data_IF_637782801961
#
_entry.id   IF_637782801961
#
_cell.length_a   1.000
_cell.length_b   1.000
_cell.length_c   1.000
_cell.angle_alpha   90.00
_cell.angle_beta   90.00
_cell.angle_gamma   90.00
#
_symmetry.space_group_name_H-M   'P 1'
#
loop_
_entity.id
_entity.type
_entity.pdbx_description
1 polymer ?
#
# COMPACT_ATOMS: atom_id res chain seq x y z
N UNK A 1 -10.76 -3.37 -16.91
CA UNK A 1 -11.91 -3.40 -17.63
C UNK A 1 -10.86 -3.83 -19.24
N UNK A 2 -10.24 -3.81 -19.85
CA UNK A 2 -9.74 -4.17 -20.83
C UNK A 2 -9.38 -6.27 -21.09
N UNK A 3 -9.16 -6.67 -20.12
CA UNK A 3 -9.20 -8.11 -19.74
C UNK A 3 -10.57 -8.69 -19.68
N UNK A 4 -11.33 -7.93 -18.96
CA UNK A 4 -13.19 -8.30 -19.19
C UNK A 4 -13.53 -8.29 -20.57
N UNK A 5 -13.25 -6.97 -21.27
CA UNK A 5 -13.86 -7.22 -22.79
C UNK A 5 -12.96 -7.86 -23.91
N UNK A 6 -11.93 -8.12 -23.39
CA UNK A 6 -11.05 -9.25 -24.29
C UNK A 6 -11.39 -10.71 -24.08
N UNK A 7 -11.81 -10.84 -22.61
CA UNK A 7 -12.51 -12.25 -22.42
C UNK A 7 -13.99 -12.47 -22.76
N UNK A 8 -15.86 -11.31 -22.95
CA UNK A 8 -16.01 -11.39 -23.49
C UNK A 8 -15.98 -11.47 -25.12
N UNK A 9 -15.27 -10.53 -25.35
CA UNK A 9 -14.92 -10.56 -27.04
C UNK A 9 -14.34 -12.35 -27.36
N UNK A 10 -13.73 -13.01 -26.76
CA UNK A 10 -12.96 -14.26 -26.87
C UNK A 10 -14.40 -15.17 -26.52
N UNK A 11 -15.18 -15.13 -25.74
CA UNK A 11 -16.03 -15.77 -25.51
C UNK A 11 -15.52 -17.04 -24.22
N UNK A 12 -14.63 -15.99 -23.49
CA UNK A 12 -13.99 -17.03 -22.44
C UNK A 12 -14.59 -16.46 -21.15
N UNK A 13 -13.97 -16.92 -20.18
CA UNK A 13 -14.70 -17.16 -18.88
C UNK A 13 -13.23 -16.50 -18.27
N UNK A 14 -13.51 -15.28 -17.30
CA UNK A 14 -12.20 -14.73 -16.49
C UNK A 14 -12.54 -14.71 -15.10
N UNK A 15 -11.90 -15.03 -13.98
CA UNK A 15 -11.97 -14.41 -12.55
C UNK A 15 -11.31 -13.70 -12.29
N UNK A 16 -11.34 -12.79 -11.57
CA UNK A 16 -10.90 -11.20 -11.04
C UNK A 16 -10.93 -11.28 -9.50
N UNK A 17 -9.06 -11.75 -9.32
CA UNK A 17 -9.11 -11.28 -7.77
C UNK A 17 -9.46 -9.78 -7.74
N UNK A 18 -10.20 -9.76 -6.58
CA UNK A 18 -10.60 -8.13 -5.86
C UNK A 18 -10.58 -8.42 -4.55
N UNK A 19 -10.37 -6.79 -3.45
CA UNK A 19 -10.09 -7.47 -2.49
C UNK A 19 -11.56 -6.21 -1.86
N UNK A 20 -11.23 -6.38 -0.52
CA UNK A 20 -12.24 -5.21 0.30
C UNK A 20 -12.00 -3.94 0.17
N UNK A 21 -13.06 -3.28 0.22
CA UNK A 21 -12.66 -1.86 -0.04
C UNK A 21 -11.90 -0.99 0.66
N UNK A 22 -12.13 -1.73 2.08
CA UNK A 22 -10.86 -0.88 3.50
C UNK A 22 -9.33 -1.68 3.05
N UNK A 23 -9.52 -2.50 2.40
CA UNK A 23 -7.93 -2.99 1.66
C UNK A 23 -7.48 -2.64 0.68
N UNK A 24 -8.18 -2.30 0.03
CA UNK A 24 -7.98 -2.13 -1.38
C UNK A 24 -7.12 -1.19 -2.31
N UNK A 25 -6.23 -1.41 -3.60
CA UNK A 25 -5.99 -0.38 -4.48
C UNK A 25 -4.64 0.01 -3.84
N UNK A 26 -3.71 0.78 -4.50
CA UNK A 26 -2.26 0.77 -4.71
C UNK A 26 -1.51 -0.27 -5.12
N UNK A 27 -1.10 -1.02 -4.40
CA UNK A 27 -0.60 -2.13 -4.72
C UNK A 27 -1.23 -3.75 -4.26
N UNK A 28 -2.20 -3.45 -3.92
CA UNK A 28 -3.20 -4.09 -3.47
C UNK A 28 -3.89 -4.66 -4.58
N UNK A 29 -5.17 -5.36 -4.64
CA UNK A 29 -5.80 -6.03 -5.42
C UNK A 29 -7.42 -5.09 -5.71
N UNK A 30 -7.83 -4.69 -7.00
CA UNK A 30 -9.31 -3.33 -6.94
C UNK A 30 -10.30 -3.81 -5.89
N UNK A 31 -10.65 -2.65 -5.55
CA UNK A 31 -11.73 -2.78 -4.77
C UNK A 31 -13.01 -3.48 -5.59
N UNK A 32 -13.53 -5.05 -4.55
CA UNK A 32 -14.53 -5.30 -5.24
C UNK A 32 -16.05 -4.87 -5.34
N UNK A 33 -16.28 -3.59 -4.62
CA UNK A 33 -17.50 -2.64 -4.69
C UNK A 33 -16.93 -1.73 -6.08
N UNK A 34 -16.31 -1.33 -5.86
CA UNK A 34 -15.40 -0.41 -7.38
C UNK A 34 -15.82 -1.71 -9.21
N UNK A 35 -15.25 -2.96 -8.68
CA UNK A 35 -15.12 -3.40 -9.70
C UNK A 35 -16.76 -3.81 -10.54
N UNK A 36 -17.26 -4.06 -9.39
CA UNK A 36 -18.88 -4.64 -9.25
C UNK A 36 -19.87 -3.54 -9.96
N UNK A 37 -19.71 -2.31 -9.42
CA UNK A 37 -20.05 -1.43 -9.81
C UNK A 37 -19.66 -0.76 -11.33
N UNK A 38 -18.45 -1.18 -11.35
CA UNK A 38 -17.79 -1.01 -13.22
C UNK A 38 -18.43 -1.36 -14.06
N UNK A 39 -18.28 -2.79 -13.49
CA UNK A 39 -19.28 -4.09 -14.24
C UNK A 39 -20.89 -3.58 -14.85
N UNK A 40 -21.29 -3.46 -14.10
CA UNK A 40 -22.58 -3.38 -13.84
C UNK A 40 -23.47 -2.03 -14.73
N UNK A 41 -22.12 -1.03 -14.38
CA UNK A 41 -22.71 0.61 -15.19
C UNK A 41 -22.17 0.07 -16.60
N UNK A 42 -21.52 -0.62 -17.04
CA UNK A 42 -20.74 -0.91 -18.42
C UNK A 42 -21.66 -0.90 -19.70
N UNK A 43 -21.76 0.07 -20.50
CA UNK A 43 -22.46 0.40 -21.64
C UNK A 43 -23.09 -0.96 -22.58
N UNK A 44 -22.01 -2.17 -22.63
CA UNK A 44 -22.09 -3.12 -23.39
C UNK A 44 -23.08 -4.61 -22.38
N UNK A 45 -23.82 -4.96 -22.69
CA UNK A 45 -24.91 -5.44 -21.84
C UNK A 45 -24.43 -7.09 -22.02
N UNK A 46 -23.25 -7.38 -22.64
CA UNK A 46 -22.25 -9.05 -22.47
C UNK A 46 -21.59 -8.60 -21.14
N UNK A 47 -21.28 -7.33 -21.11
CA UNK A 47 -20.13 -7.22 -19.71
C UNK A 47 -21.22 -6.98 -18.96
N UNK A 48 -22.12 -6.19 -18.81
CA UNK A 48 -22.89 -6.01 -17.54
C UNK A 48 -23.70 -7.33 -16.76
N UNK A 49 -24.19 -7.85 -17.90
CA UNK A 49 -24.60 -9.65 -17.47
C UNK A 49 -23.63 -10.36 -16.69
N UNK A 50 -22.22 -9.99 -16.53
CA UNK A 50 -21.82 -10.71 -15.71
C UNK A 50 -20.85 -10.48 -14.68
N UNK A 51 -22.54 -9.03 -13.78
CA UNK A 51 -22.01 -8.56 -12.90
C UNK A 51 -21.92 -9.30 -11.28
N UNK A 52 -20.80 -9.51 -10.66
CA UNK A 52 -21.09 -10.40 -9.64
C UNK A 52 -22.00 -10.32 -8.46
N UNK A 53 -22.64 -11.20 -7.52
CA UNK A 53 -23.92 -10.65 -6.73
C UNK A 53 -22.67 -10.65 -5.14
N UNK A 54 -22.64 -9.27 -4.99
CA UNK A 54 -22.20 -9.02 -3.41
C UNK A 54 -23.16 -8.81 -2.50
N UNK A 55 -22.83 -9.69 -1.10
CA UNK A 55 -23.73 -9.45 -0.29
C UNK A 55 -22.59 -7.71 0.00
N UNK A 56 -23.74 -6.83 -0.19
CA UNK A 56 -22.95 -5.29 0.04
C UNK A 56 -23.66 -4.86 1.52
N UNK A 57 -24.34 -5.54 2.39
CA UNK A 57 -24.40 -5.33 3.54
C UNK A 57 -23.77 -5.75 4.42
N UNK A 58 -23.37 -7.25 4.30
CA UNK A 58 -21.78 -7.71 5.04
C UNK A 58 -21.06 -6.80 4.57
N UNK A 59 -20.55 -6.67 3.80
CA UNK A 59 -19.16 -5.45 3.69
C UNK A 59 -19.11 -4.28 4.46
N UNK A 60 -20.44 -3.68 4.27
CA UNK A 60 -20.20 -2.51 5.27
C UNK A 60 -20.59 -2.80 6.78
N UNK A 61 -21.17 -4.12 7.42
CA UNK A 61 -20.60 -4.55 8.40
C UNK A 61 -19.15 -4.67 8.81
N UNK A 62 -18.88 -5.10 7.96
CA UNK A 62 -17.08 -5.84 7.66
C UNK A 62 -16.08 -3.89 7.95
N UNK A 63 -16.54 -3.01 7.56
CA UNK A 63 -15.97 -2.28 6.49
C UNK A 63 -15.23 -0.86 7.77
N UNK A 64 -16.01 -0.90 8.81
CA UNK A 64 -15.15 -0.02 9.84
C UNK A 64 -14.27 -1.05 11.22
N UNK A 65 -14.39 -2.15 10.90
CA UNK A 65 -14.17 -2.74 11.78
C UNK A 65 -12.39 -3.51 11.47
N UNK A 66 -12.55 -3.65 9.66
CA UNK A 66 -11.03 -3.03 8.78
C UNK A 66 -10.28 -2.50 8.63
N UNK A 67 -11.14 -0.98 8.75
CA UNK A 67 -10.34 0.55 8.74
C UNK A 67 -10.15 0.62 10.22
N UNK A 68 -10.06 0.01 11.06
CA UNK A 68 -9.35 0.48 12.20
C UNK A 68 -8.42 -0.34 12.47
N UNK A 69 -8.55 -1.69 12.32
CA UNK A 69 -7.61 -2.91 12.04
C UNK A 69 -6.28 -1.83 11.03
N UNK A 70 -6.59 -1.59 9.81
CA UNK A 70 -5.68 -1.45 8.85
C UNK A 70 -5.05 0.05 9.46
N UNK A 71 -5.96 0.82 10.32
CA UNK A 71 -5.24 2.07 11.01
C UNK A 71 -4.15 1.87 11.78
N UNK A 72 -4.54 0.67 12.48
CA UNK A 72 -3.78 0.25 13.76
C UNK A 72 -2.19 0.00 12.92
N UNK A 73 -2.35 -0.61 11.76
CA UNK A 73 -0.95 -0.71 10.89
C UNK A 73 -0.17 0.47 10.20
N UNK A 74 -1.23 1.32 10.28
CA UNK A 74 -0.91 2.78 9.48
C UNK A 74 1.01 3.22 9.68
N UNK A 75 1.75 2.80 10.01
CA UNK A 75 3.27 2.60 10.15
C UNK A 75 3.83 1.65 9.29
N UNK A 76 3.28 0.72 8.82
CA UNK A 76 3.32 -0.45 7.67
C UNK A 76 2.66 0.05 6.15
N UNK A 77 2.00 1.04 5.72
CA UNK A 77 1.28 1.47 4.87
C UNK A 77 2.09 2.06 3.70
N UNK A 78 2.20 1.69 2.82
CA UNK A 78 3.16 2.31 1.77
C UNK A 78 2.19 3.54 1.47
N UNK A 79 3.66 4.10 1.58
CA UNK A 79 3.23 5.93 0.83
C UNK A 79 3.27 6.15 -0.85
N UNK A 80 2.04 6.80 -1.17
CA UNK A 80 1.83 6.85 -1.98
C UNK A 80 2.78 8.25 -2.82
N UNK A 81 3.96 7.70 -4.08
CA UNK A 81 4.57 8.44 -4.77
C UNK A 81 5.25 8.45 -6.06
N UNK A 82 4.55 9.29 -7.15
CA UNK A 82 4.24 8.94 -7.98
C UNK A 82 5.53 8.26 -9.39
N UNK A 83 6.79 8.72 -8.63
CA UNK A 83 7.65 8.77 -9.08
C UNK A 83 8.29 7.55 -9.32
N UNK A 84 8.30 7.22 -7.86
CA UNK A 84 8.36 5.63 -7.33
C UNK A 84 7.60 4.76 -7.67
N UNK A 85 6.56 4.98 -8.42
CA UNK A 85 5.17 4.20 -9.38
C UNK A 85 5.54 4.26 -10.67
N UNK A 86 6.00 4.94 -10.97
CA UNK A 86 6.23 5.25 -12.63
C UNK A 86 7.55 4.75 -12.52
N UNK A 87 8.67 4.22 -12.07
CA UNK A 87 9.76 4.13 -11.99
C UNK A 87 9.64 2.24 -11.92
N UNK A 88 8.72 1.84 -10.45
CA UNK A 88 8.08 0.69 -10.64
C UNK A 88 7.84 -0.13 -11.95
N UNK A 89 6.49 0.80 -12.48
CA UNK A 89 6.19 -0.02 -13.72
C UNK A 89 7.32 -0.22 -14.49
N UNK A 90 7.85 0.84 -14.76
CA UNK A 90 9.02 0.98 -16.08
C UNK A 90 10.05 -0.42 -15.50
N UNK A 91 10.42 -1.01 -14.23
CA UNK A 91 11.27 -1.65 -13.83
C UNK A 91 10.84 -3.14 -13.65
N UNK A 92 9.29 -2.94 -14.17
CA UNK A 92 8.27 -4.34 -13.77
C UNK A 92 8.09 -5.09 -12.19
N UNK A 93 8.84 -3.95 -11.29
CA UNK A 93 8.62 -4.36 -10.18
C UNK A 93 7.13 -5.10 -9.47
N UNK A 94 6.76 -6.38 -8.83
CA UNK A 94 5.65 -6.46 -8.53
C UNK A 94 5.71 -5.73 -7.05
N UNK A 95 4.57 -5.42 -6.61
CA UNK A 95 3.84 -4.70 -5.36
C UNK A 95 4.38 -5.32 -4.28
N UNK A 96 4.31 -6.82 -4.14
CA UNK A 96 5.20 -7.17 -2.70
C UNK A 96 7.02 -7.52 -2.64
N UNK A 97 7.00 -7.12 -3.66
CA UNK A 97 8.77 -6.98 -3.78
C UNK A 97 9.46 -6.34 -3.45
N UNK A 98 8.56 -4.69 -3.43
CA UNK A 98 9.01 -3.97 -2.92
C UNK A 98 9.24 -3.71 -1.18
N UNK A 99 9.02 -4.63 -0.66
CA UNK A 99 9.43 -5.00 1.09
C UNK A 99 10.29 -5.42 1.47
N UNK A 100 10.72 -6.59 0.11
CA UNK A 100 11.69 -7.01 0.43
C UNK A 100 13.33 -7.10 0.92
N UNK A 101 13.56 -5.51 0.43
CA UNK A 101 14.82 -5.55 0.49
C UNK A 101 15.15 -4.80 1.86
N UNK A 102 14.07 -4.67 2.55
CA UNK A 102 14.72 -4.17 4.00
C UNK A 102 14.91 -4.88 4.96
N UNK A 103 15.05 -5.66 4.71
CA UNK A 103 15.53 -7.46 5.62
C UNK A 103 17.08 -7.32 5.05
N UNK A 104 18.01 -6.77 4.03
CA UNK A 104 19.56 -7.11 4.23
C UNK A 104 19.78 -5.80 4.86
N UNK A 105 20.97 -6.50 5.76
CA UNK A 105 21.48 -5.93 7.37
C UNK A 105 22.34 -4.89 7.19
N UNK A 106 21.99 -4.02 6.76
CA UNK A 106 23.01 -2.80 7.01
C UNK A 106 22.99 -1.82 5.34
N UNK A 107 22.49 -2.86 4.28
CA UNK A 107 21.76 -1.80 2.87
C UNK A 107 21.73 -0.69 2.81
N UNK A 108 20.19 -0.35 4.14
CA UNK A 108 19.24 0.90 3.89
C UNK A 108 20.81 2.09 4.21
N UNK A 109 21.68 1.90 5.34
CA UNK A 109 22.21 2.85 6.19
C UNK A 109 23.64 2.53 5.66
N UNK A 110 24.01 1.84 4.49
CA UNK A 110 25.26 2.12 3.54
C UNK A 110 24.85 2.95 2.60
N UNK A 111 23.63 2.75 1.99
CA UNK A 111 23.28 3.29 0.85
C UNK A 111 22.90 4.40 0.63
N UNK A 112 22.30 4.84 2.05
CA UNK A 112 22.05 6.34 2.65
C UNK A 112 23.01 7.12 2.88
N UNK A 113 24.29 6.90 2.97
CA UNK A 113 25.54 7.96 3.18
C UNK A 113 25.66 7.27 1.98
N UNK A 114 25.93 6.84 0.92
CA UNK A 114 26.26 7.00 -0.34
C UNK A 114 26.22 7.70 -1.36
N UNK A 115 24.38 7.85 -0.96
CA UNK A 115 23.53 8.89 -2.20
C UNK A 115 23.57 10.37 -1.43
N UNK A 116 24.25 10.67 -0.12
CA UNK A 116 23.92 11.47 0.76
C UNK A 116 22.44 12.20 0.65
N UNK A 117 21.87 11.22 0.95
CA UNK A 117 20.32 11.57 1.66
C UNK A 117 19.96 11.31 3.13
N UNK A 118 21.40 11.40 3.77
CA UNK A 118 21.22 11.09 5.17
C UNK A 118 19.90 12.11 5.89
N UNK A 119 20.10 13.44 5.60
CA UNK A 119 18.70 14.29 5.90
C UNK A 119 17.14 14.36 5.37
N UNK A 120 17.19 14.00 4.54
CA UNK A 120 15.58 13.14 3.60
C UNK A 120 14.72 12.73 4.38
N UNK A 121 13.56 13.40 5.03
CA UNK A 121 12.78 12.87 5.48
C UNK A 121 12.06 11.23 5.10
N UNK A 122 12.40 10.67 3.62
CA UNK A 122 12.05 10.16 3.00
C UNK A 122 12.99 8.59 2.40
N UNK A 123 14.21 8.87 3.14
CA UNK A 123 15.18 8.37 2.52
C UNK A 123 15.24 6.79 2.08
N UNK A 124 13.96 5.77 2.53
CA UNK A 124 13.64 4.80 1.99
C UNK A 124 13.05 4.74 0.45
N UNK A 125 12.31 5.86 0.40
CA UNK A 125 11.35 5.73 -0.88
C UNK A 125 12.84 6.19 -2.38
N UNK A 126 13.49 7.39 -1.73
CA UNK A 126 14.96 7.16 -2.42
C UNK A 126 15.58 6.58 -3.17
N UNK A 127 16.05 5.55 -2.40
CA UNK A 127 16.50 4.13 -2.13
C UNK A 127 15.89 3.50 -3.23
N UNK A 128 14.72 3.40 -3.03
CA UNK A 128 14.38 2.38 -3.72
C UNK A 128 14.09 3.08 -5.28
N UNK A 129 13.87 4.28 -5.49
CA UNK A 129 14.02 4.94 -6.59
C UNK A 129 15.63 4.81 -7.93
N UNK A 130 16.32 4.88 -7.07
CA UNK A 130 17.88 4.89 -7.00
C UNK A 130 18.07 3.17 -7.62
N UNK A 131 17.54 2.00 -6.59
CA UNK A 131 17.30 0.25 -7.23
C UNK A 131 16.65 0.01 -7.92
N UNK A 132 15.43 0.36 -8.46
CA UNK A 132 14.86 -0.13 -9.66
C UNK A 132 15.23 0.55 -10.94
N UNK A 133 15.91 1.91 -10.93
CA UNK A 133 16.41 2.40 -11.89
C UNK A 133 17.28 1.45 -12.18
N UNK A 134 18.50 1.08 -11.63
CA UNK A 134 19.45 0.24 -12.08
C UNK A 134 18.51 -1.22 -11.98
N UNK A 135 17.73 -1.96 -11.48
CA UNK A 135 16.86 -3.21 -12.07
C UNK A 135 16.72 -2.78 -13.48
N UNK A 136 16.30 -2.12 -14.31
CA UNK A 136 15.52 -1.77 -15.60
C UNK A 136 16.82 -1.89 -16.17
N UNK A 137 17.85 -1.59 -15.93
CA UNK A 137 19.07 -1.81 -16.54
C UNK A 137 19.65 -2.90 -16.54
N UNK A 138 19.34 -3.98 -15.84
CA UNK A 138 19.93 -5.24 -15.42
C UNK A 138 19.21 -6.32 -15.84
N UNK A 139 17.56 -5.35 -16.02
CA UNK A 139 16.88 -7.09 -16.63
C UNK A 139 17.18 -7.64 -17.79
N UNK A 140 17.73 -7.35 -18.68
CA UNK A 140 17.83 -7.57 -20.28
C UNK A 140 19.42 -8.20 -20.13
N UNK A 141 20.13 -8.09 -18.90
CA UNK A 141 21.68 -9.07 -19.18
C UNK A 141 21.48 -10.24 -18.33
N UNK A 142 20.08 -10.31 -17.80
CA UNK A 142 20.09 -11.27 -16.72
C UNK A 142 19.13 -12.29 -17.41
N UNK A 143 18.51 -12.01 -18.52
CA UNK A 143 17.65 -12.28 -19.95
C UNK A 143 15.95 -12.43 -19.81
N UNK A 144 15.91 -11.39 -19.21
CA UNK A 144 14.13 -10.77 -18.81
C UNK A 144 13.42 -11.73 -17.90
N UNK A 145 14.13 -12.35 -16.89
CA UNK A 145 13.42 -13.44 -15.84
C UNK A 145 11.88 -12.45 -15.74
N UNK A 146 10.40 -13.28 -15.80
CA UNK A 146 8.91 -12.94 -15.36
C UNK A 146 9.37 -12.81 -13.85
N UNK A 147 8.86 -11.44 -13.54
CA UNK A 147 9.12 -10.58 -12.36
C UNK A 147 8.30 -11.14 -11.48
N UNK A 148 8.30 -12.33 -10.50
CA UNK A 148 7.28 -12.98 -9.49
C UNK A 148 8.73 -13.36 -8.48
N UNK A 149 7.93 -13.91 -7.76
CA UNK A 149 9.00 -14.30 -6.31
C UNK A 149 9.39 -15.73 -6.94
N UNK A 150 10.42 -16.38 -6.83
CA UNK A 150 12.01 -15.83 -6.37
C UNK A 150 12.69 -14.65 -7.23
N UNK A 151 12.35 -14.63 -8.72
CA UNK A 151 13.40 -13.85 -9.25
C UNK A 151 12.90 -12.59 -9.26
N UNK A 152 12.01 -11.79 -8.75
CA UNK A 152 11.69 -10.52 -8.76
C UNK A 152 12.91 -10.46 -7.29
N UNK A 153 12.67 -10.66 -6.51
CA UNK A 153 13.65 -10.92 -5.24
C UNK A 153 15.25 -10.73 -5.54
N UNK A 154 15.39 -11.49 -6.37
CA UNK A 154 16.89 -11.89 -6.69
C UNK A 154 17.13 -10.56 -7.54
N UNK A 155 16.62 -10.09 -8.69
CA UNK A 155 16.67 -9.08 -9.52
C UNK A 155 16.75 -8.12 -8.40
N UNK A 156 15.77 -7.72 -7.61
CA UNK A 156 16.24 -6.20 -6.93
C UNK A 156 16.88 -6.45 -5.95
N UNK A 157 17.56 -7.13 -5.80
CA UNK A 157 18.85 -7.58 -4.67
C UNK A 157 19.87 -7.62 -5.23
N UNK A 158 20.01 -7.48 -6.74
CA UNK A 158 21.21 -7.79 -7.61
C UNK A 158 21.20 -6.04 -7.91
N UNK A 159 20.32 -5.46 -8.34
CA UNK A 159 20.08 -4.15 -8.47
C UNK A 159 20.48 -3.37 -7.42
N UNK A 160 20.25 -3.73 -6.04
CA UNK A 160 20.71 -3.00 -4.52
C UNK A 160 22.36 -3.25 -4.42
N UNK A 161 22.76 -4.39 -4.78
CA UNK A 161 24.15 -4.79 -5.32
C UNK A 161 24.80 -4.15 -6.37
N UNK A 162 24.28 -3.58 -7.69
CA UNK A 162 24.70 -3.04 -8.65
C UNK A 162 25.08 -1.53 -8.20
N UNK A 163 24.24 -0.80 -7.66
CA UNK A 163 23.46 0.46 -7.23
C UNK A 163 24.90 0.54 -6.27
N UNK A 164 25.42 -0.28 -5.49
CA UNK A 164 26.51 -0.11 -4.41
C UNK A 164 27.93 -0.32 -4.96
N UNK A 165 28.23 -0.86 -6.32
CA UNK A 165 29.17 -1.20 -6.70
C UNK A 165 29.21 0.42 -7.69
N UNK A 166 28.13 0.86 -8.33
CA UNK A 166 28.30 1.86 -9.17
C UNK A 166 28.65 3.06 -8.23
N UNK A 167 28.07 3.52 -7.22
CA UNK A 167 28.80 4.15 -6.44
C UNK A 167 29.83 4.01 -5.34
N UNK A 168 30.51 2.98 -5.75
CA UNK A 168 32.08 2.92 -5.28
C UNK A 168 32.90 2.57 -6.25
N UNK A 169 32.63 3.28 -7.88
CA UNK A 169 33.20 3.23 -9.05
C UNK A 169 33.40 2.29 -9.63
N UNK A 170 33.02 1.09 -9.30
CA UNK A 170 33.23 -0.48 -9.69
C UNK A 170 32.22 -0.95 -11.17
N UNK A 171 32.24 -1.87 -11.72
CA UNK A 171 31.60 -2.57 -12.70
C UNK A 171 29.93 -3.10 -11.77
N UNK A 172 28.72 -2.75 -12.76
CA UNK A 172 27.68 -3.36 -12.09
C UNK A 172 27.64 -4.79 -11.17
N UNK A 173 28.40 -5.84 -12.22
CA UNK A 173 28.17 -6.96 -11.67
C UNK A 173 29.68 -7.13 -10.88
N UNK A 174 30.61 -6.33 -10.38
CA UNK A 174 31.71 -6.39 -9.48
C UNK A 174 31.22 -7.41 -8.38
N UNK A 175 29.89 -7.27 -7.83
CA UNK A 175 29.31 -8.78 -6.81
C UNK A 175 28.07 -8.66 -7.18
N UNK A 176 28.10 -10.97 -7.42
CA UNK A 176 26.86 -11.13 -8.21
C UNK A 176 25.93 -11.40 -7.04
N UNK A 177 24.61 -11.09 -6.49
CA UNK A 177 23.93 -11.42 -5.20
C UNK A 177 23.33 -12.91 -5.03
N UNK A 178 23.56 -13.33 -4.25
CA UNK A 178 23.41 -14.79 -4.19
C UNK A 178 22.26 -15.63 -4.90
N UNK A 179 20.97 -15.03 -4.73
CA UNK A 179 19.78 -15.30 -5.57
C UNK A 179 20.28 -15.30 -6.99
N UNK A 180 21.06 -14.17 -7.28
CA UNK A 180 21.00 -14.00 -9.44
C UNK A 180 22.15 -15.12 -9.33
N UNK A 181 23.13 -15.41 -8.59
CA UNK A 181 23.85 -16.68 -8.79
C UNK A 181 23.29 -18.03 -9.07
N UNK A 182 22.78 -18.07 -7.87
CA UNK A 182 21.33 -19.64 -8.24
C UNK A 182 20.67 -19.16 -9.24
N UNK A 183 19.86 -17.94 -9.26
CA UNK A 183 19.26 -18.28 -10.95
C UNK A 183 20.02 -18.44 -12.13
N UNK A 184 21.08 -17.75 -12.47
CA UNK A 184 21.72 -17.79 -13.66
C UNK A 184 22.81 -19.59 -13.92
N UNK A 185 23.26 -19.85 -12.97
CA UNK A 185 23.43 -21.61 -12.72
C UNK A 185 22.14 -22.50 -13.20
N UNK A 186 20.83 -21.59 -12.91
CA UNK A 186 19.76 -22.96 -13.00
C UNK A 186 18.87 -23.65 -11.81
N UNK A 187 19.41 -23.30 -10.94
CA UNK A 187 19.36 -23.61 -9.47
C UNK A 187 17.46 -23.45 -9.29
N UNK A 188 17.35 -22.68 -10.06
CA UNK A 188 15.90 -22.09 -10.04
C UNK A 188 15.19 -21.83 -11.18
N UNK A 189 15.38 -23.00 -12.08
CA UNK A 189 14.56 -23.41 -13.17
C UNK A 189 15.58 -23.02 -14.57
N UNK A 190 14.61 -23.64 -15.51
CA UNK A 190 15.30 -23.12 -16.67
C UNK A 190 16.01 -21.71 -16.90
N UNK A 191 17.26 -21.53 -17.28
CA UNK A 191 17.88 -20.06 -17.53
C UNK A 191 17.19 -19.54 -19.39
N UNK A 192 17.23 -18.18 -19.42
CA UNK A 192 16.86 -18.06 -21.08
C UNK A 192 18.64 -18.08 -21.81
N UNK A 193 18.44 -18.57 -23.48
CA UNK A 193 19.70 -18.32 -23.77
C UNK A 193 20.28 -16.76 -24.11
N UNK A 194 19.25 -15.73 -23.80
CA UNK A 194 19.51 -14.55 -23.93
C UNK A 194 20.40 -13.74 -22.66
N UNK A 195 20.84 -14.40 -22.33
CA UNK A 195 21.67 -13.86 -20.81
C UNK A 195 23.34 -13.67 -21.16
N UNK A 196 23.24 -12.52 -21.00
CA UNK A 196 24.64 -11.83 -21.05
C UNK A 196 25.89 -13.00 -20.44
N UNK A 197 26.50 -13.60 -21.81
CA UNK A 197 27.97 -14.76 -21.45
C UNK A 197 28.89 -14.37 -20.19
N UNK A 198 29.02 -13.41 -20.46
CA UNK A 198 30.24 -12.74 -19.01
C UNK A 198 29.97 -13.03 -17.65
N UNK A 199 28.26 -12.52 -17.27
CA UNK A 199 27.29 -12.95 -15.71
C UNK A 199 27.51 -14.50 -15.89
N UNK A 200 26.60 -14.88 -16.72
CA UNK A 200 26.85 -16.34 -16.76
C UNK A 200 27.83 -17.58 -16.06
N UNK A 201 29.46 -16.85 -17.27
CA UNK A 201 30.38 -17.69 -16.51
C UNK A 201 30.63 -17.09 -15.43
N UNK A 202 31.05 -15.57 -14.94
CA UNK A 202 31.00 -15.28 -13.16
C UNK A 202 30.47 -16.26 -12.39
N UNK A 203 29.04 -16.46 -12.79
CA UNK A 203 28.07 -17.09 -11.84
C UNK A 203 28.36 -18.77 -11.45
N UNK A 204 29.01 -19.37 -12.80
CA UNK A 204 29.26 -20.39 -12.70
C UNK A 204 30.79 -20.73 -12.25
N UNK A 205 31.59 -20.20 -12.34
CA UNK A 205 32.72 -19.77 -11.56
C UNK A 205 32.46 -19.78 -10.18
N UNK A 206 31.64 -18.76 -9.33
CA UNK A 206 31.53 -18.53 -8.32
C UNK A 206 31.24 -19.94 -7.52
N UNK A 207 30.13 -20.79 -8.65
CA UNK A 207 29.70 -22.17 -8.30
C UNK A 207 30.58 -23.42 -8.59
N UNK A 208 31.73 -23.16 -8.77
CA UNK A 208 32.96 -24.28 -8.95
C UNK A 208 31.67 -24.89 -10.40
N UNK A 209 31.48 -24.60 -11.36
CA UNK A 209 30.52 -25.39 -12.57
C UNK A 209 31.41 -24.92 -13.70
N UNK A 210 30.84 -25.81 -14.49
CA UNK A 210 30.98 -25.94 -15.78
C UNK A 210 30.22 -25.47 -16.57
N UNK A 211 28.58 -25.76 -16.32
CA UNK A 211 27.19 -25.64 -16.86
C UNK A 211 26.61 -25.35 -15.92
N UNK A 212 25.30 -24.84 -16.37
CA UNK A 212 23.83 -24.68 -15.63
C UNK A 212 23.51 -26.37 -15.49
N UNK A 213 23.05 -25.84 -14.08
CA UNK A 213 22.00 -27.32 -13.54
C UNK A 213 21.16 -27.80 -14.76
N UNK A 214 20.92 -28.90 -14.89
CA UNK A 214 19.64 -29.45 -15.87
C UNK A 214 18.83 -29.75 -14.83
N UNK A 215 17.52 -28.98 -15.97
CA UNK A 215 16.34 -28.91 -14.73
C UNK A 215 15.45 -30.51 -14.42
N UNK A 216 15.34 -30.84 -12.81
CA UNK A 216 14.61 -31.90 -12.46
C UNK A 216 13.29 -31.56 -12.50
N UNK A 217 12.72 -32.13 -13.14
CA UNK A 217 10.87 -32.30 -12.95
C UNK A 217 10.62 -32.50 -11.10
N UNK A 218 9.60 -32.36 -10.82
CA UNK A 218 9.53 -32.49 -9.62
C UNK A 218 9.07 -33.73 -8.90
N UNK A 219 8.25 -34.54 -9.89
CA UNK A 219 8.40 -36.13 -10.14
C UNK A 219 9.22 -36.87 -9.72
N UNK A 220 10.64 -36.23 -9.95
CA UNK A 220 11.22 -37.20 -10.15
C UNK A 220 12.59 -36.59 -8.77
N UNK A 221 12.39 -36.07 -8.14
CA UNK A 221 12.74 -35.49 -6.82
C UNK A 221 12.62 -36.88 -5.85
N UNK A 222 13.72 -36.74 -4.98
CA UNK A 222 13.48 -37.41 -3.66
C UNK A 222 12.38 -37.45 -2.38
N UNK A 223 12.11 -37.89 -2.15
CA UNK A 223 10.91 -37.67 -0.68
C UNK A 223 12.21 -38.10 0.39
N UNK A 224 11.58 -36.61 1.01
CA UNK A 224 12.63 -36.07 1.92
C UNK A 224 11.51 -35.65 3.63
N UNK A 225 10.42 -36.58 3.20
CA UNK A 225 9.46 -36.33 4.84
C UNK A 225 10.05 -37.46 5.78
N UNK A 226 10.37 -38.56 5.64
CA UNK A 226 11.06 -39.21 6.68
C UNK A 226 12.06 -38.97 6.96
N UNK A 227 13.24 -37.87 6.73
CA UNK A 227 14.32 -37.42 7.17
C UNK A 227 13.46 -36.26 7.98
N UNK A 228 12.67 -35.76 7.81
CA UNK A 228 12.19 -34.34 8.38
C UNK A 228 11.35 -35.32 9.67
N UNK A 229 10.74 -36.34 9.33
CA UNK A 229 10.12 -37.00 10.53
C UNK A 229 11.21 -37.19 11.65
N UNK A 230 12.30 -37.87 11.50
CA UNK A 230 13.55 -38.68 12.11
C UNK A 230 14.27 -37.31 12.63
N UNK A 231 14.59 -36.14 11.90
CA UNK A 231 15.17 -35.23 12.65
C UNK A 231 14.01 -34.49 13.77
N UNK A 232 13.06 -34.29 13.76
CA UNK A 232 12.53 -33.39 14.49
C UNK A 232 12.42 -34.35 15.65
N UNK A 233 11.95 -36.19 15.52
CA UNK A 233 12.11 -36.93 16.51
C UNK A 233 13.54 -36.42 17.63
N UNK A 234 14.44 -36.09 16.69
CA UNK A 234 15.66 -36.48 17.58
C UNK A 234 15.86 -34.95 18.07
N UNK A 235 15.49 -33.74 17.82
CA UNK A 235 14.92 -32.45 18.53
C UNK A 235 13.93 -32.86 19.28
N UNK A 236 13.21 -33.78 19.71
CA UNK A 236 12.44 -33.88 20.87
C UNK A 236 10.90 -33.83 20.65
N UNK A 237 10.64 -33.74 19.34
CA UNK A 237 9.50 -34.16 19.14
C UNK A 237 8.74 -35.50 18.84
N UNK A 238 8.43 -35.91 19.95
CA UNK A 238 8.18 -37.47 19.88
C UNK A 238 7.40 -37.97 18.97
N UNK A 239 6.51 -37.57 18.12
CA UNK A 239 5.66 -37.64 17.15
C UNK A 239 5.00 -36.29 16.35
N UNK A 240 6.40 -36.04 15.47
CA UNK A 240 5.71 -35.43 14.38
C UNK A 240 4.88 -34.86 13.51
N UNK A 241 3.95 -34.10 13.47
CA UNK A 241 2.87 -34.28 12.66
C UNK A 241 3.32 -33.56 11.39
N UNK A 242 2.17 -34.12 10.16
CA UNK A 242 2.71 -33.68 8.77
C UNK A 242 2.53 -32.22 8.60
N UNK A 243 1.84 -31.38 9.25
CA UNK A 243 2.23 -30.37 9.23
C UNK A 243 3.45 -29.69 9.82
N UNK A 244 4.32 -30.27 10.87
CA UNK A 244 5.68 -29.76 11.32
C UNK A 244 6.92 -30.20 10.51
N UNK A 245 6.75 -31.19 10.17
CA UNK A 245 7.35 -32.12 8.80
C UNK A 245 7.63 -30.95 7.42
N UNK A 246 6.44 -30.88 7.41
CA UNK A 246 6.62 -29.83 6.26
C UNK A 246 7.06 -28.55 6.36
N UNK A 247 6.75 -27.80 7.38
CA UNK A 247 7.11 -26.61 8.40
C UNK A 247 8.67 -26.80 8.30
N UNK A 248 9.47 -27.43 8.99
CA UNK A 248 10.50 -27.86 8.88
C UNK A 248 11.42 -27.87 7.85
N UNK A 249 10.75 -28.50 6.88
CA UNK A 249 11.83 -29.07 5.73
C UNK A 249 11.44 -27.37 4.62
N UNK A 250 10.07 -26.52 4.99
CA UNK A 250 9.80 -25.12 4.23
C UNK A 250 10.68 -24.13 4.60
N UNK A 251 10.80 -24.04 5.95
CA UNK A 251 11.30 -22.56 6.66
C UNK A 251 12.43 -22.82 7.03
N UNK A 252 13.49 -21.45 6.36
CA UNK A 252 14.80 -21.53 7.05
C UNK A 252 14.97 -21.54 8.32
N UNK A 253 14.26 -21.04 9.07
CA UNK A 253 14.08 -20.81 10.78
C UNK A 253 13.73 -22.48 11.19
N UNK A 254 14.64 -23.51 10.79
CA UNK A 254 13.82 -25.20 11.38
C UNK A 254 13.64 -24.78 13.04
N UNK A 255 14.46 -24.05 13.78
CA UNK A 255 14.32 -24.06 15.25
C UNK A 255 13.17 -23.54 15.23
N UNK A 256 12.48 -22.47 14.32
CA UNK A 256 11.00 -22.01 14.69
C UNK A 256 9.83 -23.33 15.25
N UNK A 257 10.18 -24.29 14.71
CA UNK A 257 9.09 -25.62 14.61
C UNK A 257 9.47 -26.16 15.56
N UNK A 258 10.28 -26.14 16.66
CA UNK A 258 10.64 -26.61 18.01
C UNK A 258 10.01 -25.98 19.25
N UNK A 259 10.50 -24.30 19.00
CA UNK A 259 10.05 -23.27 20.15
C UNK A 259 8.45 -23.41 19.83
N UNK A 260 7.75 -23.56 18.62
CA UNK A 260 6.54 -23.38 18.79
C UNK A 260 6.02 -24.69 19.38
N UNK A 261 6.27 -26.10 19.36
CA UNK A 261 5.84 -27.23 19.62
C UNK A 261 6.71 -27.17 21.35
N UNK A 262 7.62 -26.41 21.87
CA UNK A 262 8.00 -26.08 23.16
C UNK A 262 7.05 -25.53 23.38
N UNK A 263 6.29 -24.44 22.99
CA UNK A 263 5.16 -22.71 23.57
C UNK A 263 6.27 -21.97 23.91
N UNK A 264 7.66 -21.78 23.22
CA UNK A 264 8.37 -20.48 23.68
C UNK A 264 7.87 -19.64 22.61
N UNK A 265 7.34 -19.82 21.29
CA UNK A 265 7.36 -18.93 20.46
C UNK A 265 6.93 -17.62 21.14
N UNK A 266 7.57 -16.29 20.91
CA UNK A 266 7.09 -15.55 20.98
C UNK A 266 6.39 -14.52 20.17
N UNK A 267 4.90 -14.50 20.53
CA UNK A 267 4.31 -13.22 19.57
C UNK A 267 4.95 -11.77 19.43
N UNK A 268 4.79 -11.46 18.13
CA UNK A 268 4.78 -9.77 17.86
C UNK A 268 3.76 -9.24 18.75
N UNK A 269 4.04 -8.51 19.44
CA UNK A 269 3.33 -7.02 19.73
C UNK A 269 2.25 -6.47 19.19
N UNK A 270 1.03 -6.40 18.77
CA UNK A 270 0.52 -5.80 18.40
C UNK A 270 0.42 -4.11 18.35
N UNK A 271 0.96 -4.11 17.12
CA UNK A 271 1.03 -2.13 16.66
C UNK A 271 -0.31 -1.48 17.53
N UNK A 272 0.26 -0.44 18.20
CA UNK A 272 -0.61 0.64 18.74
C UNK A 272 -1.12 1.64 18.16
N UNK A 273 -2.76 2.04 18.54
CA UNK A 273 -3.52 3.09 17.92
C UNK A 273 -3.08 4.24 18.45
N UNK A 274 -3.26 5.58 17.60
CA UNK A 274 -2.54 6.28 17.84
C UNK A 274 -3.65 7.27 19.44
N UNK A 275 -3.32 8.44 20.36
CA UNK A 275 -3.88 8.25 21.66
C UNK A 275 -5.68 8.98 20.75
N UNK A 276 -5.39 9.80 19.60
CA UNK A 276 -6.90 10.71 19.39
C UNK A 276 -7.85 9.56 19.21
N UNK A 277 -6.97 7.78 19.13
CA UNK A 277 -8.64 6.96 18.37
C UNK A 277 -8.49 6.68 19.36
N UNK A 278 -8.51 6.00 20.66
CA UNK A 278 -9.01 5.44 21.84
C UNK A 278 -9.98 5.69 22.03
N UNK A 279 -10.93 4.75 22.83
CA UNK A 279 -11.94 5.11 23.07
C UNK A 279 -11.70 6.56 24.65
N UNK A 280 -12.96 7.46 24.34
CA UNK A 280 -12.94 8.46 25.04
C UNK A 280 -13.04 7.62 26.34
N UNK A 281 -12.66 9.00 27.39
CA UNK A 281 -12.68 8.56 28.96
C UNK A 281 -14.47 8.51 29.42
N UNK A 282 -15.18 7.35 29.95
CA UNK A 282 -16.38 6.94 30.20
C UNK A 282 -17.08 8.77 30.92
N UNK A 283 -17.98 9.32 30.80
CA UNK A 283 -18.61 10.63 31.29
C UNK A 283 -18.47 10.74 32.45
N UNK A 284 -19.31 9.44 33.22
CA UNK A 284 -18.60 9.69 35.12
C UNK A 284 -17.30 9.99 35.43
N UNK A 285 -16.28 9.93 34.68
CA UNK A 285 -14.90 10.41 34.71
C UNK A 285 -14.48 11.66 34.32
N UNK A 286 -15.48 12.33 33.68
CA UNK A 286 -15.23 13.65 33.05
C UNK A 286 -15.19 14.95 33.96
N UNK A 287 -14.45 15.74 33.93
CA UNK A 287 -15.04 17.19 34.46
C UNK A 287 -15.70 18.19 34.05
N UNK A 288 -16.24 18.61 34.64
CA UNK A 288 -17.56 19.55 34.21
C UNK A 288 -16.51 20.89 33.80
N UNK A 289 -16.99 21.99 33.33
CA UNK A 289 -16.76 23.09 33.10
C UNK A 289 -17.19 23.70 34.23
N UNK A 290 -16.17 25.07 33.95
CA UNK A 290 -16.15 25.90 34.97
C UNK A 290 -17.34 26.62 35.79
N UNK A 291 -18.21 26.85 34.74
CA UNK A 291 -20.28 26.95 34.75
C UNK A 291 -21.04 25.76 34.99
N UNK A 292 -20.48 24.71 35.22
CA UNK A 292 -21.05 23.26 35.61
C UNK A 292 -21.72 22.90 34.67
N UNK A 293 -21.82 23.49 33.28
CA UNK A 293 -22.95 23.38 32.59
C UNK A 293 -22.92 21.93 31.67
N UNK A 294 -21.52 22.11 30.97
CA UNK A 294 -21.10 21.08 29.85
C UNK A 294 -19.67 20.33 30.68
N UNK A 295 -19.12 19.24 29.68
CA UNK A 295 -18.58 18.42 30.05
C UNK A 295 -17.27 18.28 29.65
N UNK A 296 -15.83 18.70 30.25
CA UNK A 296 -14.78 19.16 29.54
C UNK A 296 -14.29 18.24 28.56
N UNK A 297 -14.46 17.64 27.16
CA UNK A 297 -14.10 16.86 26.39
C UNK A 297 -12.85 16.86 25.67
N UNK A 298 -12.27 15.77 25.41
CA UNK A 298 -10.95 15.73 24.56
C UNK A 298 -10.96 15.92 23.13
N UNK A 299 -9.86 15.16 22.50
CA UNK A 299 -9.76 15.19 21.22
C UNK A 299 -9.88 13.69 20.81
N UNK A 300 -10.12 12.68 21.20
CA UNK A 300 -11.36 11.78 21.45
C UNK A 300 -12.17 11.18 21.36
N UNK A 301 -12.93 12.18 22.24
CA UNK A 301 -14.45 12.81 21.83
C UNK A 301 -14.64 13.13 20.57
N UNK A 302 -13.71 14.33 20.25
CA UNK A 302 -14.24 15.54 19.33
C UNK A 302 -13.92 14.28 17.59
N UNK A 303 -12.95 13.29 17.80
CA UNK A 303 -12.92 12.46 16.46
C UNK A 303 -13.60 11.28 16.63
N UNK A 304 -14.22 11.22 17.70
CA UNK A 304 -15.51 10.00 17.44
C UNK A 304 -16.71 10.52 17.36
N UNK A 305 -16.64 11.99 17.60
CA UNK A 305 -17.86 12.35 17.30
C UNK A 305 -18.02 12.97 15.92
N UNK A 306 -17.13 12.98 15.21
CA UNK A 306 -17.10 13.31 13.60
C UNK A 306 -17.12 12.24 13.14
N UNK A 307 -17.03 11.10 13.44
CA UNK A 307 -17.22 9.68 12.77
C UNK A 307 -15.89 8.56 13.14
N UNK A 308 -14.69 8.71 13.73
CA UNK A 308 -13.71 7.70 14.16
C UNK A 308 -12.92 7.42 12.97
N UNK A 309 -12.00 6.48 13.68
CA UNK A 309 -11.14 6.30 12.24
C UNK A 309 -11.60 5.91 10.94
N UNK A 310 -13.01 5.45 10.57
CA UNK A 310 -13.60 6.07 9.40
C UNK A 310 -13.53 6.95 8.65
N UNK A 311 -14.19 8.02 9.29
CA UNK A 311 -13.87 9.15 8.12
C UNK A 311 -12.81 9.31 8.33
N UNK A 312 -11.77 9.72 9.27
CA UNK A 312 -9.94 9.89 8.91
C UNK A 312 -9.72 9.22 7.73
N UNK A 313 -9.95 7.94 7.36
CA UNK A 313 -9.52 7.32 6.35
C UNK A 313 -10.09 7.31 5.15
N UNK A 314 -11.71 8.27 5.24
CA UNK A 314 -12.48 8.46 4.12
C UNK A 314 -11.84 9.68 3.64
N UNK A 315 -11.26 10.57 4.70
CA UNK A 315 -10.30 11.93 4.10
C UNK A 315 -9.70 11.69 3.22
N UNK A 316 -8.74 10.25 3.92
CA UNK A 316 -7.57 9.85 3.14
C UNK A 316 -7.19 9.62 2.35
N UNK A 317 -8.11 8.58 1.67
CA UNK A 317 -8.61 7.82 0.13
C UNK A 317 -9.19 9.08 -0.38
N UNK A 318 -10.12 10.16 -0.14
CA UNK A 318 -10.32 11.15 -1.23
C UNK A 318 -9.07 12.33 -1.49
N UNK A 319 -8.47 12.94 -0.95
CA UNK A 319 -7.21 13.39 -1.05
C UNK A 319 -6.51 12.65 -1.95
N UNK A 320 -6.64 11.44 -1.54
CA UNK A 320 -5.18 10.85 -2.19
C UNK A 320 -6.22 10.47 -3.61
N UNK A 321 -7.36 10.15 -4.18
CA UNK A 321 -7.75 10.21 -5.38
C UNK A 321 -7.54 11.51 -6.05
N UNK A 322 -7.65 12.61 -5.32
CA UNK A 322 -7.63 13.76 -6.02
C UNK A 322 -6.18 13.79 -6.61
N UNK A 323 -5.21 13.77 -5.53
CA UNK A 323 -3.94 13.71 -5.88
C UNK A 323 -3.54 12.84 -6.89
N UNK A 324 -3.93 11.86 -7.45
CA UNK A 324 -3.80 10.44 -8.40
C UNK A 324 -4.34 11.35 -9.39
N UNK A 325 -5.78 11.56 -9.72
CA UNK A 325 -6.46 12.15 -10.92
C UNK A 325 -5.27 13.28 -11.36
N UNK A 326 -5.05 14.79 -10.78
CA UNK A 326 -4.28 15.17 -10.63
C UNK A 326 -2.73 15.05 -11.68
N UNK A 327 -2.27 14.10 -10.62
CA UNK A 327 -0.96 13.90 -11.62
C UNK A 327 -0.94 12.83 -12.50
N UNK A 328 -1.85 12.46 -13.07
CA UNK A 328 -2.59 11.77 -14.13
C UNK A 328 -2.31 10.08 -13.92
N UNK A 329 -2.36 9.43 -13.07
CA UNK A 329 -2.31 8.35 -12.73
C UNK A 329 -3.32 7.45 -13.33
N UNK A 330 -4.43 7.81 -13.28
CA UNK A 330 -5.56 7.00 -13.56
C UNK A 330 -5.66 7.11 -15.47
N UNK A 331 -5.59 6.10 -15.80
CA UNK A 331 -6.32 5.72 -17.04
C UNK A 331 -7.58 5.51 -17.14
N UNK A 332 -8.08 6.31 -18.22
CA UNK A 332 -9.70 6.21 -18.06
C UNK A 332 -9.45 5.80 -19.26
N UNK A 333 -10.99 4.54 -19.81
CA UNK A 333 -11.03 3.99 -20.65
C UNK A 333 -11.42 5.42 -21.95
N UNK A 334 -10.82 4.48 -23.35
CA UNK A 334 -11.42 5.68 -24.33
C UNK A 334 -12.87 5.88 -24.74
N UNK A 335 -13.65 6.68 -24.93
CA UNK A 335 -14.54 7.13 -25.07
C UNK A 335 -15.44 8.03 -23.88
N UNK A 336 -14.58 8.00 -22.58
CA UNK A 336 -15.22 8.29 -21.46
C UNK A 336 -14.13 10.08 -20.78
N UNK A 337 -14.30 10.92 -21.91
CA UNK A 337 -13.45 11.74 -21.60
C UNK A 337 -13.80 12.89 -20.50
N UNK A 338 -14.85 12.51 -19.52
CA UNK A 338 -15.17 13.34 -18.67
C UNK A 338 -15.50 12.73 -16.73
N UNK A 339 -15.00 11.16 -17.33
CA UNK A 339 -14.93 10.56 -15.98
C UNK A 339 -13.73 11.20 -14.48
N UNK A 340 -12.72 11.72 -15.40
CA UNK A 340 -11.77 11.86 -14.51
C UNK A 340 -12.15 13.54 -14.04
N UNK A 341 -12.92 14.54 -14.50
CA UNK A 341 -13.57 15.55 -14.03
C UNK A 341 -14.58 15.00 -12.71
N UNK A 342 -15.62 14.68 -13.37
CA UNK A 342 -16.83 13.56 -12.39
C UNK A 342 -16.23 13.48 -10.88
N UNK A 343 -14.75 12.35 -11.11
CA UNK A 343 -14.66 11.60 -9.75
C UNK A 343 -13.72 13.13 -9.07
N UNK A 344 -13.33 13.52 -9.65
CA UNK A 344 -12.99 14.81 -9.36
C UNK A 344 -14.01 15.89 -8.06
N UNK A 345 -14.74 16.29 -9.05
CA UNK A 345 -15.65 17.06 -8.39
C UNK A 345 -16.71 15.91 -7.36
N UNK A 346 -16.91 14.70 -7.77
CA UNK A 346 -17.45 13.93 -6.78
C UNK A 346 -16.56 13.52 -5.09
N UNK A 347 -15.19 13.23 -5.45
CA UNK A 347 -14.29 13.53 -4.26
C UNK A 347 -13.90 14.94 -3.68
N UNK A 348 -13.80 15.95 -4.27
CA UNK A 348 -14.08 17.24 -3.56
C UNK A 348 -15.45 17.78 -3.07
N UNK A 349 -16.32 17.23 -3.47
CA UNK A 349 -17.90 17.75 -2.90
C UNK A 349 -18.20 16.93 -1.74
N UNK A 350 -17.59 15.94 -1.88
CA UNK A 350 -17.89 15.05 -0.35
C UNK A 350 -16.82 15.41 0.61
N UNK A 351 -15.55 15.67 0.19
CA UNK A 351 -14.58 16.23 0.97
C UNK A 351 -15.25 17.48 1.71
N UNK A 352 -15.62 18.36 1.19
CA UNK A 352 -15.93 19.83 1.76
C UNK A 352 -17.48 19.37 2.81
N UNK A 353 -18.35 18.59 2.12
CA UNK A 353 -19.53 17.73 3.58
C UNK A 353 -18.52 17.06 4.36
N UNK A 354 -17.63 16.94 4.34
CA UNK A 354 -17.00 15.89 5.73
C UNK A 354 -16.35 17.38 6.42
N UNK A 355 -15.51 18.05 6.02
CA UNK A 355 -14.56 19.46 6.62
C UNK A 355 -16.31 20.26 7.47
N UNK A 356 -16.96 20.72 6.09
CA UNK A 356 -17.78 21.74 7.20
C UNK A 356 -18.99 21.53 8.09
N UNK A 357 -19.13 19.82 8.42
CA UNK A 357 -20.52 19.11 9.15
C UNK A 357 -19.09 19.36 10.30
N UNK A 358 -18.01 19.53 10.70
CA UNK A 358 -16.88 19.34 11.90
C UNK A 358 -18.15 20.09 13.06
N UNK A 359 -17.90 20.92 12.67
CA UNK A 359 -18.36 21.98 13.85
C UNK A 359 -19.87 21.62 14.23
N UNK A 360 -20.61 21.23 13.40
CA UNK A 360 -22.30 20.81 13.44
C UNK A 360 -22.41 19.59 14.02
N UNK A 361 -21.35 18.56 13.70
CA UNK A 361 -21.08 17.35 14.70
C UNK A 361 -20.50 17.92 16.00
N UNK A 362 -19.81 18.40 16.14
CA UNK A 362 -18.94 18.80 17.74
C UNK A 362 -20.11 19.77 18.58
N UNK A 363 -21.15 19.84 18.17
CA UNK A 363 -22.52 20.52 18.85
C UNK A 363 -23.31 19.87 18.82
N UNK A 364 -23.95 18.61 18.23
CA UNK A 364 -24.49 17.56 18.37
C UNK A 364 -24.08 16.69 19.58
N UNK A 365 -22.50 16.46 19.39
CA UNK A 365 -22.28 15.69 20.77
C UNK A 365 -21.79 16.53 21.66
N UNK A 366 -22.54 17.85 22.16
CA UNK A 366 -22.20 18.08 23.43
C UNK A 366 -21.09 19.08 24.00
N UNK A 367 -20.14 19.20 22.47
CA UNK A 367 -19.25 20.55 22.65
C UNK A 367 -19.52 22.25 22.93
N UNK A 368 -18.75 22.64 23.84
CA UNK A 368 -19.02 24.19 23.92
C UNK A 368 -18.27 24.73 22.48
N UNK A 369 -18.94 26.37 22.23
CA UNK A 369 -18.19 27.22 21.62
C UNK A 369 -16.64 27.08 21.51
N UNK A 370 -16.57 26.89 22.65
CA UNK A 370 -15.05 27.15 23.31
C UNK A 370 -14.24 26.43 23.18
N UNK A 371 -14.55 25.07 23.35
CA UNK A 371 -14.14 23.77 22.78
C UNK A 371 -14.04 23.30 21.48
N UNK A 372 -14.70 23.72 20.82
CA UNK A 372 -15.15 24.06 19.17
C UNK A 372 -13.87 24.59 18.93
N UNK A 373 -13.46 25.66 19.09
CA UNK A 373 -12.43 26.33 18.93
C UNK A 373 -11.36 25.88 19.38
N UNK A 374 -10.75 24.97 20.07
CA UNK A 374 -10.12 24.67 20.86
C UNK A 374 -9.60 23.10 19.70
N UNK A 375 -10.21 22.97 19.37
CA UNK A 375 -10.02 21.36 18.57
C UNK A 375 -10.30 22.16 16.87
N UNK A 376 -10.35 23.25 16.59
CA UNK A 376 -10.34 23.48 15.00
C UNK A 376 -9.66 24.51 14.63
N UNK A 377 -9.06 25.30 15.90
CA UNK A 377 -7.98 26.20 15.78
C UNK A 377 -6.35 25.81 16.78
N UNK A 378 -5.38 25.79 16.10
CA UNK A 378 -4.30 25.78 16.37
C UNK A 378 -3.74 26.37 17.79
N UNK A 379 -4.22 25.79 19.05
CA UNK A 379 -3.95 26.65 20.24
C UNK A 379 -2.55 25.16 21.31
N UNK A 380 -1.74 24.70 20.72
CA UNK A 380 -0.97 24.30 21.56
C UNK A 380 -1.87 22.96 22.25
N UNK A 381 -2.81 22.43 21.67
CA UNK A 381 -3.56 21.17 21.81
C UNK A 381 -3.74 20.36 20.73
N UNK A 382 -4.08 19.02 20.49
CA UNK A 382 -4.03 18.40 19.49
C UNK A 382 -5.17 18.61 18.79
N UNK A 383 -5.19 19.01 17.54
CA UNK A 383 -6.62 19.58 16.76
C UNK A 383 -7.37 18.32 15.77
N UNK A 384 -8.24 18.66 15.15
CA UNK A 384 -8.87 17.40 14.61
C UNK A 384 -8.38 17.84 13.25
N UNK A 385 -7.88 18.73 12.60
CA UNK A 385 -6.64 18.96 11.56
C UNK A 385 -5.28 18.58 11.57
N UNK A 386 -4.95 18.48 13.09
CA UNK A 386 -3.67 17.77 13.64
C UNK A 386 -3.96 16.28 13.21
N UNK A 387 -5.20 15.59 13.80
CA UNK A 387 -5.32 14.40 13.37
C UNK A 387 -5.42 14.00 11.68
N UNK A 388 -5.83 15.04 11.07
CA UNK A 388 -6.12 14.58 9.61
C UNK A 388 -4.80 14.84 8.93
N UNK A 389 -3.69 15.57 9.34
CA UNK A 389 -2.41 15.48 8.62
C UNK A 389 -1.94 14.45 9.33
N UNK A 390 -2.31 13.46 10.47
CA UNK A 390 -1.23 12.41 10.50
C UNK A 390 -1.66 11.45 9.68
N UNK A 391 -2.98 11.30 9.27
CA UNK A 391 -3.15 10.22 8.41
C UNK A 391 -2.97 10.56 6.93
N UNK A 392 -3.00 11.53 6.69
CA UNK A 392 -2.79 12.03 5.82
C UNK A 392 -1.32 11.83 5.42
N UNK A 393 -0.16 12.23 5.84
CA UNK A 393 1.03 12.11 5.68
C UNK A 393 1.63 11.15 5.87
N UNK A 394 0.38 10.11 6.08
CA UNK A 394 1.18 8.61 6.24
C UNK A 394 0.49 7.73 4.82
N UNK A 395 -0.43 8.57 4.06
CA UNK A 395 -1.02 7.88 3.22
C UNK A 395 -0.01 8.55 1.52
N UNK A 396 0.51 9.94 2.09
CA UNK A 396 1.88 9.79 0.67
C UNK A 396 2.11 11.52 1.41
N UNK A 397 3.36 12.24 1.12
CA UNK A 397 4.19 12.93 1.35
C UNK A 397 3.53 14.15 0.37
N UNK A 398 3.02 15.29 1.39
CA UNK A 398 2.80 16.38 0.75
C UNK A 398 1.28 16.21 0.45
N UNK A 399 0.68 15.29 0.86
CA UNK A 399 -0.91 14.96 1.06
C UNK A 399 -1.53 16.15 1.71
N UNK A 400 -1.29 16.18 2.77
CA UNK A 400 -1.85 17.26 3.68
C UNK A 400 -1.73 18.95 3.09
N UNK A 401 -0.71 19.36 2.76
CA UNK A 401 -0.63 20.68 1.74
C UNK A 401 -1.68 20.19 0.64
N UNK A 402 -1.39 19.78 0.23
CA UNK A 402 -2.19 19.68 -1.31
C UNK A 402 -3.73 19.38 -0.63
N UNK A 403 -3.98 18.60 0.08
CA UNK A 403 -6.12 18.92 0.84
C UNK A 403 -6.11 20.20 1.18
N UNK A 404 -4.88 21.04 1.96
CA UNK A 404 -5.49 23.04 1.82
C UNK A 404 -5.46 23.20 0.67
N UNK A 405 -4.75 23.52 -0.21
CA UNK A 405 -5.25 23.73 -1.85
C UNK A 405 -6.41 23.72 -1.99
N UNK A 406 -6.67 22.11 -1.93
CA UNK A 406 -7.89 21.92 -2.62
C UNK A 406 -9.33 22.88 -1.69
N UNK A 407 -9.11 22.79 -0.46
CA UNK A 407 -10.01 23.52 0.53
C UNK A 407 -9.78 25.07 0.28
N UNK A 408 -8.35 25.61 -0.16
CA UNK A 408 -8.35 27.25 -0.50
C UNK A 408 -9.28 27.43 -2.19
N UNK A 409 -8.51 26.48 -3.14
CA UNK A 409 -9.47 26.55 -4.26
C UNK A 409 -10.87 26.49 -4.54
N UNK A 410 -11.98 25.95 -3.56
CA UNK A 410 -12.96 25.76 -3.44
C UNK A 410 -13.76 26.72 -2.51
N UNK A 411 -13.05 27.33 -1.71
CA UNK A 411 -13.72 28.30 -0.94
C UNK A 411 -13.50 29.76 -1.68
N UNK A 412 -12.06 29.97 -2.76
CA UNK A 412 -12.45 30.65 -3.48
C UNK A 412 -13.24 31.05 -4.58
N UNK A 413 -13.91 29.79 -5.19
CA UNK A 413 -14.89 29.45 -6.30
C UNK A 413 -16.02 30.16 -5.91
N UNK A 414 -16.51 29.65 -4.10
CA UNK A 414 -17.60 30.04 -3.69
C UNK A 414 -17.95 31.17 -3.31
N UNK A 415 -16.77 31.84 -2.74
CA UNK A 415 -16.78 33.62 -2.78
C UNK A 415 -16.96 34.51 -4.07
N UNK A 416 -16.17 33.77 -5.43
CA UNK A 416 -16.81 34.04 -6.74
C UNK A 416 -18.09 34.24 -7.08
N UNK A 417 -18.40 32.95 -7.30
CA UNK A 417 -19.82 32.80 -7.71
C UNK A 417 -20.99 33.68 -6.82
N UNK A 418 -20.42 34.07 -5.23
CA UNK A 418 -21.68 34.93 -4.86
C UNK A 418 -21.46 36.43 -5.07
N UNK A 419 -20.23 36.28 -5.97
CA UNK A 419 -19.88 37.89 -6.26
C UNK A 419 -20.18 38.53 -7.33
N UNK A 420 -20.75 37.07 -8.70
CA UNK A 420 -20.98 37.52 -9.81
C UNK A 420 -22.23 38.30 -10.01
N UNK A 421 -22.66 39.25 -10.82
CA UNK A 421 -23.44 40.08 -10.80
C UNK A 421 -24.71 39.28 -11.30
N UNK A 422 -25.61 39.87 -10.56
CA UNK A 422 -27.24 39.06 -10.95
C UNK A 422 -27.79 39.68 -12.49
N UNK A 423 -27.20 39.58 -13.08
CA UNK A 423 -27.54 40.24 -14.65
C UNK A 423 -28.59 39.11 -14.72
N UNK A 424 -30.00 39.62 -14.89
CA UNK A 424 -31.18 39.39 -15.20
C UNK A 424 -32.18 40.32 -14.18
N UNK A 425 -32.59 41.34 -14.63
CA UNK A 425 -33.51 41.77 -14.36
C UNK A 425 -33.89 43.02 -15.56
N UNK A 426 -34.36 42.53 -16.89
CA UNK A 426 -34.74 43.07 -17.84
C UNK A 426 -35.80 44.29 -17.54
N UNK A 427 -35.85 45.10 -18.02
CA UNK A 427 -36.70 46.60 -17.54
C UNK A 427 -38.10 46.26 -18.17
N UNK A 428 -39.30 46.68 -17.41
CA UNK A 428 -41.02 46.37 -18.08
C UNK A 428 -40.71 47.38 -19.60
N UNK A 429 -40.57 46.78 -20.40
CA UNK A 429 -41.87 47.21 -21.96
C UNK A 429 -42.66 48.18 -21.51
N UNK A 430 -42.72 49.31 -22.11
CA UNK A 430 -44.04 50.34 -21.94
C UNK A 430 -44.48 50.29 -23.49
#
# INVERSE_FOLDING_TARGET
MSAILAAVHNNKSITIDVQHPALSGSTAQPSMTKMAQLIKNYPDKRVNSYMPNLNYDAIKMSLDPLLTLRFKYRDYEIKYDKELLDIMYKSRVPGGASSTLKSIPGLIGNLERKLDIQNEPNKWDSIQKHIYNIQNLILSDIGNPTQVTPYAANTTGQAAISLWNKLNDKELYDTLYPGIVNYLVGLHGKVPNSINKKILKKALDLKCMDKPVKYISSLDRENTLDKANSELIKKGIKNPTIRQKLSYLLLDDKEHVIRCYMGENISQKSPELPFYTLNPVPKSMKKRSKDGHSYILDIRDAIKAIGGVPVLQEIAERVLHLKQIKDKHYIFPDGYKDLGEIWDKSNTTKLDQIIDYIDTKLIKHGFDANQIRSFTIKNGQLTILDCIKDVLERRGNGLYEYFLDVLEKHNNIENSKKMAPRDGLEPPTQ
#
